data_IF_776143105233
#
_entry.id   IF_776143105233
#
_cell.length_a   1.000
_cell.length_b   1.000
_cell.length_c   1.000
_cell.angle_alpha   90.00
_cell.angle_beta   90.00
_cell.angle_gamma   90.00
#
_symmetry.space_group_name_H-M   'P 1'
#
loop_
_entity.id
_entity.type
_entity.pdbx_description
1 polymer ?
#
# COMPACT_ATOMS: atom_id res chain seq x y z
N UNK A 1 13.14 -34.04 13.91
CA UNK A 1 12.09 -33.17 13.82
C UNK A 1 11.97 -31.72 14.05
N UNK A 2 14.03 -31.57 14.50
CA UNK A 2 14.10 -29.89 15.21
C UNK A 2 14.48 -29.35 13.47
N UNK A 3 15.06 -29.78 12.57
CA UNK A 3 15.04 -29.03 11.25
C UNK A 3 14.55 -28.54 10.77
N UNK A 4 13.08 -28.54 10.55
CA UNK A 4 11.72 -28.00 9.99
C UNK A 4 11.84 -26.56 10.56
N UNK A 5 12.07 -26.32 11.73
CA UNK A 5 11.87 -24.36 11.89
C UNK A 5 13.22 -23.88 11.24
N UNK A 6 14.10 -24.69 11.28
CA UNK A 6 15.59 -24.02 10.67
C UNK A 6 16.04 -24.27 9.40
N UNK A 7 14.78 -24.51 8.63
CA UNK A 7 14.73 -24.45 7.26
C UNK A 7 13.51 -23.45 6.72
N UNK A 8 12.86 -23.35 7.78
CA UNK A 8 11.94 -21.95 7.79
C UNK A 8 11.88 -20.64 7.67
N UNK A 9 12.97 -20.88 8.65
CA UNK A 9 13.93 -19.18 9.69
C UNK A 9 14.46 -18.81 8.40
N UNK A 10 15.55 -20.17 7.98
CA UNK A 10 16.28 -19.88 6.92
C UNK A 10 15.79 -19.04 5.04
N UNK A 11 14.84 -19.80 4.42
CA UNK A 11 13.66 -19.12 3.71
C UNK A 11 13.05 -17.46 3.84
N UNK A 12 12.69 -17.38 5.23
CA UNK A 12 12.55 -15.84 5.83
C UNK A 12 13.62 -14.91 5.61
N UNK A 13 14.80 -14.97 5.74
CA UNK A 13 15.57 -14.39 5.34
C UNK A 13 15.83 -13.39 3.92
N UNK A 14 15.57 -14.39 3.14
CA UNK A 14 15.72 -13.95 1.40
C UNK A 14 14.38 -12.98 1.47
N UNK A 15 13.39 -13.22 2.10
CA UNK A 15 12.15 -13.15 1.04
C UNK A 15 11.72 -10.97 1.34
N UNK A 16 12.98 -10.53 2.00
CA UNK A 16 12.68 -8.91 2.33
C UNK A 16 13.57 -8.68 1.69
N UNK A 17 14.20 -8.24 1.00
CA UNK A 17 14.50 -7.16 -0.22
C UNK A 17 14.04 -6.16 -0.51
N UNK A 18 13.71 -4.74 -0.10
CA UNK A 18 13.03 -4.01 -0.70
C UNK A 18 13.90 -3.22 -2.40
N UNK A 19 13.19 -2.64 -3.56
CA UNK A 19 13.54 -2.27 -4.10
C UNK A 19 14.92 -0.79 -3.59
N UNK A 20 16.05 -1.13 -4.15
CA UNK A 20 16.81 0.05 -4.18
C UNK A 20 16.77 1.67 -4.23
N UNK A 21 15.33 1.42 -5.77
CA UNK A 21 14.96 2.91 -5.78
C UNK A 21 13.52 2.79 -5.86
N UNK A 22 12.49 3.09 -5.24
CA UNK A 22 10.89 2.63 -5.49
C UNK A 22 10.47 3.32 -6.71
N UNK A 23 9.75 2.67 -7.26
CA UNK A 23 8.94 3.38 -8.18
C UNK A 23 7.68 4.21 -8.04
N UNK A 24 7.81 5.84 -8.80
CA UNK A 24 7.01 6.61 -8.36
C UNK A 24 5.83 6.77 -9.35
N UNK A 25 4.69 6.75 -8.59
CA UNK A 25 3.43 7.18 -9.48
C UNK A 25 2.84 8.35 -9.04
N UNK A 26 2.98 8.80 -9.80
CA UNK A 26 2.09 10.52 -9.82
C UNK A 26 0.76 10.43 -9.91
N UNK A 27 -0.34 10.85 -9.31
CA UNK A 27 -1.18 10.68 -9.85
C UNK A 27 -2.23 12.28 -9.78
N UNK A 28 -2.60 12.70 -10.58
CA UNK A 28 -2.93 14.46 -10.51
C UNK A 28 -4.40 14.50 -11.09
N UNK A 29 -5.59 14.90 -10.89
CA UNK A 29 -6.68 15.12 -10.92
C UNK A 29 -6.82 16.82 -11.42
N UNK A 30 -7.97 16.91 -12.40
CA UNK A 30 -8.32 18.72 -12.74
C UNK A 30 -9.20 18.64 -11.57
N UNK A 31 -8.90 20.31 -11.00
CA UNK A 31 -9.75 20.84 -10.22
C UNK A 31 -10.48 20.21 -9.09
N UNK A 32 -9.73 19.31 -8.48
CA UNK A 32 -9.93 18.01 -7.49
C UNK A 32 -9.94 18.89 -6.18
N UNK A 33 -11.52 18.70 -5.72
CA UNK A 33 -11.20 19.90 -4.38
C UNK A 33 -10.92 19.09 -3.20
N UNK A 34 -10.55 19.51 -2.05
CA UNK A 34 -9.52 18.64 -1.28
C UNK A 34 -10.82 18.05 -0.48
N UNK A 35 -12.03 18.54 -0.34
CA UNK A 35 -12.84 17.97 0.59
C UNK A 35 -14.03 16.70 -0.50
N UNK A 36 -13.75 16.29 -1.47
CA UNK A 36 -14.75 15.31 -2.47
C UNK A 36 -13.33 14.42 -2.43
N UNK A 37 -13.62 13.76 -1.22
CA UNK A 37 -13.32 12.49 -0.88
C UNK A 37 -14.09 11.57 0.25
N UNK A 38 -14.02 10.55 0.12
CA UNK A 38 -14.71 9.63 1.25
C UNK A 38 -13.76 9.62 2.56
N UNK A 39 -12.40 9.38 2.19
CA UNK A 39 -11.55 9.66 3.61
C UNK A 39 -11.58 10.98 4.01
N UNK A 40 -12.22 12.19 3.27
CA UNK A 40 -11.84 13.40 3.69
C UNK A 40 -13.16 13.73 4.39
N UNK A 41 -14.15 13.14 4.89
CA UNK A 41 -15.45 12.67 5.36
C UNK A 41 -16.87 13.61 4.79
N UNK A 42 -16.48 12.78 3.08
CA UNK A 42 -18.06 13.43 2.64
C UNK A 42 -18.40 12.69 2.45
N UNK A 43 -20.01 12.98 2.91
CA UNK A 43 -21.32 12.72 3.05
C UNK A 43 -22.10 11.18 1.79
N UNK A 44 -21.44 11.91 1.04
CA UNK A 44 -22.17 10.96 0.02
C UNK A 44 -21.32 10.12 -0.93
N UNK A 45 -20.28 10.94 -1.48
CA UNK A 45 -19.04 10.49 -2.64
C UNK A 45 -18.51 8.90 -1.88
N UNK A 46 -18.00 7.95 -3.07
CA UNK A 46 -17.33 6.50 -2.79
C UNK A 46 -16.47 6.46 -3.66
N UNK A 47 -15.33 6.72 -2.86
CA UNK A 47 -13.88 6.96 -3.92
C UNK A 47 -12.85 5.58 -2.90
N UNK A 48 -13.35 4.21 -3.37
CA UNK A 48 -12.95 3.28 -2.63
C UNK A 48 -11.42 2.83 -2.81
N UNK A 49 -11.07 3.06 -4.16
CA UNK A 49 -9.68 3.03 -4.24
C UNK A 49 -8.59 3.63 -4.06
N UNK A 50 -9.22 5.37 -3.89
CA UNK A 50 -8.39 6.74 -3.31
C UNK A 50 -8.38 6.28 -1.92
N UNK A 51 -9.51 5.98 -0.85
CA UNK A 51 -9.67 5.47 0.31
C UNK A 51 -8.47 4.71 0.80
N UNK A 52 -8.47 3.18 0.12
CA UNK A 52 -7.38 2.33 0.05
C UNK A 52 -5.90 2.25 -0.30
N UNK A 53 -5.90 3.84 -0.67
CA UNK A 53 -4.37 4.36 -0.64
C UNK A 53 -4.02 5.49 0.45
N UNK A 54 -5.45 5.85 1.10
CA UNK A 54 -4.70 6.86 2.27
C UNK A 54 -4.90 5.87 3.18
#
# INVERSE_FOLDING_TARGET
MKRIPVLLAFFAVFAVQAAQRPNIIFFLSDDHRWDRLSCAGHPILKTPNIDRLA
#
